data_IF_875746165764
#
_entry.id   IF_875746165764
#
_cell.length_a   1.000
_cell.length_b   1.000
_cell.length_c   1.000
_cell.angle_alpha   90.00
_cell.angle_beta   90.00
_cell.angle_gamma   90.00
#
_symmetry.space_group_name_H-M   'P 1'
#
loop_
_entity.id
_entity.type
_entity.pdbx_description
1 polymer ?
#
# COMPACT_ATOMS: atom_id res chain seq x y z
N UNK A 1 -25.16 13.65 22.04
CA UNK A 1 -24.75 13.45 21.09
C UNK A 1 -24.10 11.77 20.92
N UNK A 2 -24.88 11.42 19.47
CA UNK A 2 -24.32 9.97 18.89
C UNK A 2 -22.41 9.63 18.44
N UNK A 3 -21.70 9.08 19.26
CA UNK A 3 -20.66 9.38 18.73
C UNK A 3 -20.75 8.43 17.70
N UNK A 4 -20.11 8.90 16.83
CA UNK A 4 -19.94 8.45 15.55
C UNK A 4 -18.92 6.82 16.02
N UNK A 5 -19.72 5.55 15.39
CA UNK A 5 -19.03 4.31 15.43
C UNK A 5 -17.74 4.36 14.94
N UNK A 6 -17.01 3.46 15.33
CA UNK A 6 -15.47 3.32 15.27
C UNK A 6 -15.76 2.34 14.13
N UNK A 7 -15.25 2.20 12.80
CA UNK A 7 -14.76 1.44 11.37
C UNK A 7 -14.75 -0.57 12.25
N UNK A 8 -13.96 -0.51 13.01
CA UNK A 8 -14.02 -1.46 13.53
C UNK A 8 -15.62 -2.38 13.95
N UNK A 9 -16.44 -1.35 14.83
CA UNK A 9 -17.70 -1.81 15.37
C UNK A 9 -18.57 -2.03 14.06
N UNK A 10 -18.57 -1.05 13.24
CA UNK A 10 -19.10 -1.37 12.08
C UNK A 10 -19.35 -1.89 11.13
N UNK A 11 -17.98 -2.59 11.27
CA UNK A 11 -17.22 -4.28 10.35
C UNK A 11 -18.06 -5.30 11.00
N UNK A 12 -17.80 -5.03 12.62
CA UNK A 12 -18.71 -6.45 13.50
C UNK A 12 -20.43 -6.13 13.42
N UNK A 13 -20.87 -5.18 12.95
CA UNK A 13 -22.46 -5.26 13.36
C UNK A 13 -22.56 -5.41 11.50
N UNK A 14 -21.73 -5.40 10.57
CA UNK A 14 -21.99 -5.73 9.03
C UNK A 14 -21.62 -6.99 8.65
N UNK A 15 -21.02 -7.75 10.30
CA UNK A 15 -20.74 -9.01 9.74
C UNK A 15 -19.79 -9.41 8.76
N UNK A 16 -18.88 -8.77 8.48
CA UNK A 16 -17.64 -9.05 7.38
C UNK A 16 -16.81 -9.46 8.31
N UNK A 17 -16.41 -9.15 9.33
CA UNK A 17 -15.64 -9.65 10.35
C UNK A 17 -16.06 -9.77 11.85
N UNK A 18 -15.56 -10.85 12.68
CA UNK A 18 -16.16 -10.81 13.89
C UNK A 18 -14.94 -10.42 15.28
N UNK A 19 -15.13 -10.04 16.20
CA UNK A 19 -14.58 -9.87 16.97
C UNK A 19 -13.33 -10.33 17.28
N UNK A 20 -12.58 -11.53 17.28
CA UNK A 20 -11.36 -12.01 17.30
C UNK A 20 -10.61 -11.62 16.09
N UNK A 21 -11.20 -11.60 14.45
CA UNK A 21 -10.51 -11.18 13.71
C UNK A 21 -10.49 -9.08 14.01
N UNK A 22 -11.33 -8.50 14.24
CA UNK A 22 -11.10 -6.97 14.71
C UNK A 22 -9.56 -6.98 15.85
N UNK A 23 -9.73 -7.90 16.61
CA UNK A 23 -8.73 -7.41 17.86
C UNK A 23 -7.52 -8.02 17.14
N UNK A 24 -7.23 -9.17 16.35
CA UNK A 24 -6.01 -9.68 15.72
C UNK A 24 -5.71 -8.52 14.97
N UNK A 25 -6.65 -7.80 14.09
CA UNK A 25 -6.25 -6.43 13.44
C UNK A 25 -5.93 -5.16 13.79
N UNK A 26 -6.46 -4.69 14.98
CA UNK A 26 -5.93 -3.67 15.91
C UNK A 26 -4.38 -4.38 16.84
N UNK A 27 -4.20 -5.54 17.08
CA UNK A 27 -2.88 -5.54 17.20
C UNK A 27 -2.01 -5.58 15.76
N UNK A 28 -2.17 -6.15 14.96
CA UNK A 28 -0.96 -5.65 13.67
C UNK A 28 -0.81 -4.49 13.40
N UNK A 29 -2.21 -3.58 13.32
CA UNK A 29 -1.86 -2.03 13.20
C UNK A 29 -0.91 -1.40 14.01
N UNK A 30 -1.05 -2.11 15.45
CA UNK A 30 -0.61 -0.97 16.71
C UNK A 30 1.13 -1.47 16.22
N UNK A 31 1.06 -3.08 16.26
CA UNK A 31 2.89 -3.46 15.72
C UNK A 31 3.79 -2.78 14.53
N UNK A 32 2.55 -2.64 13.44
CA UNK A 32 3.39 -2.38 12.34
C UNK A 32 2.50 -0.96 11.46
N UNK A 33 1.87 -0.56 12.22
CA UNK A 33 1.10 0.58 11.45
C UNK A 33 -0.03 0.59 10.68
N UNK A 34 -0.24 1.76 9.90
CA UNK A 34 -0.94 1.89 8.88
C UNK A 34 -2.71 2.43 9.19
N UNK A 35 -3.17 1.76 8.26
CA UNK A 35 -5.18 1.99 8.40
C UNK A 35 -5.64 0.49 8.57
N UNK A 36 -6.41 0.64 9.72
CA UNK A 36 -7.18 -0.97 10.21
C UNK A 36 -7.77 -1.75 8.48
N UNK A 37 -8.58 -1.04 7.98
CA UNK A 37 -8.75 -1.47 6.61
C UNK A 37 -8.02 -1.79 5.70
N UNK A 38 -7.02 -1.24 5.63
CA UNK A 38 -5.91 -2.10 4.89
C UNK A 38 -5.40 -3.53 5.39
N UNK A 39 -5.29 -3.32 6.93
CA UNK A 39 -4.45 -3.99 7.68
C UNK A 39 -5.69 -5.37 7.61
N UNK A 40 -6.86 -5.30 7.70
CA UNK A 40 -7.79 -6.06 7.21
C UNK A 40 -8.06 -7.02 5.90
N UNK A 41 -7.78 -5.96 4.81
CA UNK A 41 -7.52 -7.01 3.86
C UNK A 41 -6.16 -7.73 3.57
N UNK A 42 -4.70 -6.95 4.14
CA UNK A 42 -3.66 -7.79 3.87
C UNK A 42 -3.79 -9.38 4.39
N UNK A 43 -4.62 -8.90 6.12
CA UNK A 43 -4.48 -10.48 6.51
C UNK A 43 -5.70 -11.09 6.26
N UNK A 44 -6.40 -10.97 4.82
CA UNK A 44 -7.46 -11.90 4.41
C UNK A 44 -8.49 -11.80 5.29
N UNK A 45 -9.31 -11.08 6.25
CA UNK A 45 -10.18 -10.74 7.03
C UNK A 45 -11.56 -9.96 6.41
N UNK A 46 -11.40 -9.39 5.23
CA UNK A 46 -12.24 -8.84 4.82
C UNK A 46 -11.65 -8.52 3.38
N UNK A 47 -12.57 -8.06 2.04
CA UNK A 47 -12.45 -8.03 0.92
C UNK A 47 -12.40 -6.41 0.83
N UNK A 48 -11.76 -5.38 -0.31
CA UNK A 48 -11.53 -4.69 -0.70
C UNK A 48 -13.10 -3.99 -1.29
N UNK A 49 -13.37 -4.54 -1.97
CA UNK A 49 -15.16 -4.14 -2.34
C UNK A 49 -16.04 -4.22 -1.06
N UNK A 50 -16.08 -4.97 0.03
CA UNK A 50 -16.59 -4.96 1.12
C UNK A 50 -16.38 -3.73 1.85
N UNK A 51 -15.32 -3.19 2.02
CA UNK A 51 -14.79 -2.40 3.21
C UNK A 51 -15.00 -0.98 2.05
N UNK A 52 -15.22 -0.87 1.01
CA UNK A 52 -14.91 0.05 0.04
C UNK A 52 -15.86 1.10 0.24
N UNK A 53 -17.17 -0.13 0.54
CA UNK A 53 -18.93 0.69 0.55
C UNK A 53 -19.09 0.99 1.82
N UNK A 54 -18.63 0.51 3.07
CA UNK A 54 -18.82 1.14 4.15
C UNK A 54 -17.72 2.40 4.10
N UNK A 55 -16.57 2.22 3.81
CA UNK A 55 -16.31 3.65 4.24
C UNK A 55 -16.49 4.92 3.49
N UNK A 56 -17.26 4.63 2.30
CA UNK A 56 -17.35 5.90 1.28
C UNK A 56 -19.16 6.13 2.60
N UNK A 57 -20.08 5.34 3.25
CA UNK A 57 -20.95 5.45 4.25
C UNK A 57 -20.23 6.02 5.05
N UNK A 58 -19.37 5.65 5.52
CA UNK A 58 -18.74 6.30 7.11
C UNK A 58 -18.42 7.71 7.07
N UNK A 59 -17.62 7.62 5.78
CA UNK A 59 -16.88 8.67 5.25
C UNK A 59 -17.86 9.99 4.53
N UNK A 60 -18.73 9.57 4.20
CA UNK A 60 -19.52 10.32 3.24
C UNK A 60 -18.55 11.13 2.03
N UNK A 61 -18.16 10.16 1.50
CA UNK A 61 -16.90 9.78 0.31
C UNK A 61 -17.50 9.31 -0.82
N UNK A 62 -17.17 9.38 -2.18
CA UNK A 62 -18.17 8.26 -3.51
C UNK A 62 -16.40 7.58 -3.09
N UNK A 63 -16.77 6.05 -2.86
CA UNK A 63 -15.53 5.14 -3.25
C UNK A 63 -14.85 4.51 -4.41
N UNK A 64 -13.89 4.40 -4.81
CA UNK A 64 -13.04 4.35 -5.92
C UNK A 64 -12.22 2.82 -5.93
N UNK A 65 -13.09 1.43 -6.80
CA UNK A 65 -12.18 0.66 -7.07
C UNK A 65 -12.02 0.57 -8.42
N UNK A 66 -10.35 0.61 -7.51
CA UNK A 66 -9.21 0.61 -8.90
C UNK A 66 -9.63 -0.58 -10.13
N UNK A 67 -9.78 -1.82 -9.13
CA UNK A 67 -9.71 -2.75 -10.42
C UNK A 67 -11.37 -2.41 -11.44
N UNK A 68 -11.98 -1.21 -10.98
CA UNK A 68 -12.89 -1.79 -11.93
C UNK A 68 -13.01 0.37 -13.11
N UNK A 69 -12.25 0.51 -12.55
CA UNK A 69 -11.68 2.02 -12.97
C UNK A 69 -11.01 2.53 -14.34
N UNK A 70 -11.12 3.45 -15.50
CA UNK A 70 -10.51 3.21 -15.93
C UNK A 70 -9.44 4.36 -15.81
N UNK A 71 -8.49 4.31 -15.92
CA UNK A 71 -7.63 5.47 -15.76
C UNK A 71 -6.66 6.13 -16.76
N UNK A 72 -7.19 7.07 -17.35
CA UNK A 72 -6.22 8.05 -18.74
C UNK A 72 -4.94 8.29 -18.25
N UNK A 73 -3.73 8.03 -19.02
CA UNK A 73 -2.52 8.65 -19.29
C UNK A 73 -2.38 10.33 -18.49
N UNK A 74 -3.11 10.80 -19.16
CA UNK A 74 -3.52 12.26 -19.01
C UNK A 74 -3.73 12.46 -17.47
N UNK A 75 -4.18 12.05 -16.55
CA UNK A 75 -5.14 11.81 -15.53
C UNK A 75 -3.85 10.93 -14.73
N UNK A 76 -3.20 10.48 -14.79
CA UNK A 76 -1.76 10.01 -14.09
C UNK A 76 -0.75 11.20 -13.94
N UNK A 77 -0.65 11.63 -15.36
CA UNK A 77 0.24 12.96 -15.76
C UNK A 77 -0.13 13.82 -14.71
N UNK A 78 -0.95 14.33 -14.03
CA UNK A 78 -1.82 15.24 -13.41
C UNK A 78 -1.59 15.23 -12.69
N UNK A 79 -0.96 14.45 -11.57
CA UNK A 79 0.05 14.18 -10.18
C UNK A 79 1.03 13.89 -10.14
N UNK A 80 2.15 14.93 -9.73
CA UNK A 80 3.52 14.00 -9.66
C UNK A 80 3.76 12.90 -9.14
N UNK A 81 4.49 12.25 -9.55
CA UNK A 81 4.98 10.70 -8.35
C UNK A 81 4.96 11.22 -7.26
N UNK A 82 6.29 11.93 -7.09
CA UNK A 82 6.89 12.43 -5.45
C UNK A 82 5.55 12.62 -4.65
N UNK A 83 4.33 13.45 -5.32
CA UNK A 83 3.44 13.76 -4.19
C UNK A 83 2.43 12.69 -4.08
N UNK A 84 2.12 11.68 -5.22
CA UNK A 84 1.05 10.45 -4.82
C UNK A 84 2.24 9.62 -4.00
N UNK A 85 3.00 9.24 -3.91
CA UNK A 85 3.81 8.42 -3.04
C UNK A 85 3.85 9.13 -1.44
N UNK A 86 4.30 10.30 -1.53
CA UNK A 86 4.42 11.15 -0.21
C UNK A 86 3.20 10.84 0.38
N UNK A 87 1.68 11.75 -0.32
CA UNK A 87 0.66 11.26 0.63
C UNK A 87 -0.28 10.48 0.60
N UNK A 88 0.04 9.07 -0.33
CA UNK A 88 -0.44 7.78 -0.63
C UNK A 88 -1.93 8.37 -1.32
N UNK A 89 -1.82 9.17 -2.40
CA UNK A 89 -2.86 9.63 -3.30
C UNK A 89 -2.85 9.27 -4.47
N UNK A 90 -3.74 9.33 -4.97
CA UNK A 90 -3.81 8.50 -6.82
C UNK A 90 -5.26 9.88 -7.35
N UNK A 91 -4.65 10.06 -8.75
CA UNK A 91 -5.54 10.66 -9.70
C UNK A 91 -6.76 9.42 -10.39
N UNK A 92 -7.91 9.95 -10.35
CA UNK A 92 -8.54 8.29 -11.14
C UNK A 92 -9.34 9.44 -12.27
N UNK A 93 -9.41 10.91 -12.33
CA UNK A 93 -9.87 11.30 -13.41
C UNK A 93 -10.11 13.07 -13.09
N UNK A 94 -9.70 13.75 -14.47
CA UNK A 94 -9.96 15.24 -14.38
C UNK A 94 -11.30 15.23 -14.91
N UNK A 95 -12.36 16.46 -14.11
CA UNK A 95 -13.28 16.45 -14.36
C UNK A 95 -13.51 17.97 -14.51
N UNK A 96 -14.59 18.98 -15.59
CA UNK A 96 -15.07 20.09 -14.83
C UNK A 96 -16.08 20.50 -13.76
N UNK A 97 -16.14 21.56 -12.99
CA UNK A 97 -17.04 21.72 -12.09
C UNK A 97 -16.80 23.38 -11.91
N UNK A 98 -18.10 24.26 -12.41
CA UNK A 98 -17.60 25.52 -11.98
C UNK A 98 -16.98 25.74 -12.54
N UNK A 99 -16.37 25.84 -13.67
CA UNK A 99 -16.05 26.39 -15.09
C UNK A 99 -14.32 26.30 -14.26
N UNK A 100 -14.02 25.34 -13.24
CA UNK A 100 -12.18 24.80 -13.19
C UNK A 100 -12.42 23.40 -13.00
N UNK A 101 -11.03 23.12 -13.66
CA UNK A 101 -10.88 21.37 -13.63
C UNK A 101 -10.30 21.27 -12.20
N UNK A 102 -10.89 19.95 -12.12
CA UNK A 102 -11.22 19.22 -10.64
C UNK A 102 -10.35 17.97 -10.66
N UNK A 103 -9.14 17.74 -10.09
CA UNK A 103 -9.00 16.43 -10.18
C UNK A 103 -9.52 15.55 -9.02
N UNK A 104 -10.39 14.46 -9.14
CA UNK A 104 -10.35 13.45 -8.63
C UNK A 104 -9.40 12.82 -7.72
N UNK A 105 -9.39 12.59 -6.70
CA UNK A 105 -8.26 12.32 -5.65
C UNK A 105 -8.47 11.29 -4.93
N UNK A 106 -8.16 10.10 -5.16
CA UNK A 106 -8.33 9.17 -4.35
C UNK A 106 -7.48 8.96 -3.17
N UNK A 107 -8.03 8.78 -1.97
CA UNK A 107 -7.31 8.95 -0.45
C UNK A 107 -7.57 8.43 0.42
N UNK A 108 -6.54 7.64 1.42
CA UNK A 108 -6.88 6.81 2.65
C UNK A 108 -8.17 7.36 3.99
N UNK A 109 -7.30 8.65 3.64
CA UNK A 109 -8.55 9.99 4.37
C UNK A 109 -8.32 10.98 3.98
N UNK A 110 -9.57 11.23 2.79
CA UNK A 110 -10.79 12.21 2.62
C UNK A 110 -10.46 13.45 3.59
N UNK A 111 -10.67 13.32 4.68
CA UNK A 111 -10.53 14.64 5.52
C UNK A 111 -9.50 15.35 6.31
N UNK A 112 -8.49 14.54 5.00
CA UNK A 112 -7.26 15.31 5.86
C UNK A 112 -7.05 16.64 4.77
N UNK A 113 -7.61 17.86 5.57
CA UNK A 113 -7.48 19.10 4.09
C UNK A 113 -6.59 19.72 3.92
N UNK A 114 -5.55 19.49 4.93
CA UNK A 114 -3.68 19.58 4.60
C UNK A 114 -3.15 19.55 2.88
N UNK A 115 -3.26 17.77 3.23
CA UNK A 115 -2.70 17.20 2.03
C UNK A 115 -3.81 17.72 0.61
N UNK A 116 -5.35 17.72 0.51
CA UNK A 116 -5.83 18.57 -0.50
C UNK A 116 -5.07 19.80 -0.68
N UNK A 117 -5.18 20.62 0.35
CA UNK A 117 -4.70 21.91 -0.20
C UNK A 117 -3.27 22.02 -0.52
N UNK A 118 -2.28 21.43 0.05
CA UNK A 118 -0.75 20.76 -0.92
C UNK A 118 -1.53 20.27 -2.08
N UNK A 119 -2.03 19.21 -2.37
CA UNK A 119 -2.08 19.12 -3.92
C UNK A 119 -2.76 20.13 -4.78
N UNK A 120 -3.72 20.91 -4.59
CA UNK A 120 -4.40 21.94 -5.06
C UNK A 120 -3.12 22.98 -5.52
N UNK A 121 -2.51 22.92 -4.22
CA UNK A 121 -1.51 24.25 -4.29
C UNK A 121 -0.02 23.84 -5.30
N UNK A 122 -0.05 22.72 -5.40
CA UNK A 122 1.08 22.31 -6.28
C UNK A 122 1.05 22.05 -7.64
N UNK A 123 -0.53 21.34 -8.05
CA UNK A 123 -1.30 20.79 -9.18
C UNK A 123 -2.36 22.55 -9.99
N UNK A 124 -2.33 23.11 -9.59
CA UNK A 124 -3.54 24.22 -9.77
C UNK A 124 -4.38 23.76 -9.58
N UNK A 125 -4.89 22.49 -9.77
CA UNK A 125 -6.42 21.81 -9.93
C UNK A 125 -7.24 21.97 -9.01
N UNK A 126 -8.35 22.19 -8.90
CA UNK A 126 -8.93 22.19 -7.34
C UNK A 126 -9.42 20.20 -7.28
N UNK A 127 -9.24 19.72 -5.80
CA UNK A 127 -9.61 18.50 -5.93
C UNK A 127 -11.29 18.31 -5.25
N UNK A 128 -11.25 17.19 -5.68
CA UNK A 128 -12.42 16.07 -5.64
C UNK A 128 -11.63 15.18 -4.63
N UNK A 129 -12.42 14.68 -3.26
CA UNK A 129 -11.63 13.84 -2.33
C UNK A 129 -13.06 12.60 -2.81
N UNK A 130 -12.03 11.33 -3.10
CA UNK A 130 -12.54 10.12 -2.89
C UNK A 130 -12.14 8.93 -1.96
N UNK A 131 -12.77 7.99 -1.71
CA UNK A 131 -11.75 7.15 -0.86
C UNK A 131 -11.34 5.64 -1.35
N UNK A 132 -10.55 5.53 -0.91
CA UNK A 132 -10.45 3.66 -0.64
C UNK A 132 -8.96 3.30 0.13
N UNK A 133 -8.82 2.15 0.27
CA UNK A 133 -7.63 1.44 1.00
C UNK A 133 -6.45 2.15 0.80
N UNK A 134 -5.88 2.01 2.06
CA UNK A 134 -4.13 2.50 1.38
C UNK A 134 -3.50 1.76 0.38
N UNK A 135 -3.41 0.46 0.98
CA UNK A 135 -3.25 -0.47 -0.23
C UNK A 135 -3.30 -0.78 -1.18
N UNK A 136 -4.95 0.07 -1.47
CA UNK A 136 -5.33 -0.27 -3.07
C UNK A 136 -4.84 0.75 -3.85
N UNK A 137 -4.39 1.89 -2.98
CA UNK A 137 -3.56 3.10 -3.20
C UNK A 137 -2.95 3.07 -3.42
N UNK A 138 -1.77 2.01 -2.67
CA UNK A 138 0.09 2.20 -2.88
C UNK A 138 -0.05 1.48 -4.03
N UNK A 139 -0.65 0.47 -4.28
CA UNK A 139 -0.99 -0.76 -5.66
C UNK A 139 -1.02 -0.02 -6.86
N UNK A 140 -1.68 1.22 -6.87
CA UNK A 140 -2.06 1.73 -7.80
C UNK A 140 -0.96 2.86 -8.49
N UNK A 141 -0.46 3.15 -7.68
CA UNK A 141 0.92 4.04 -7.56
C UNK A 141 1.83 3.36 -8.12
N UNK A 142 2.37 2.08 -7.48
CA UNK A 142 3.18 1.52 -8.21
C UNK A 142 3.34 0.69 -9.28
N UNK A 143 1.63 0.79 -10.04
CA UNK A 143 1.26 -0.10 -11.16
C UNK A 143 1.43 1.01 -12.37
N UNK A 144 1.09 2.47 -11.82
CA UNK A 144 1.27 3.33 -12.88
C UNK A 144 2.00 4.67 -13.10
N UNK A 145 3.05 4.68 -12.06
CA UNK A 145 4.28 5.13 -12.06
C UNK A 145 5.28 4.40 -12.15
N UNK A 146 5.44 3.30 -12.21
CA UNK A 146 6.49 2.74 -11.84
C UNK A 146 6.72 1.62 -13.22
N UNK A 147 5.44 0.87 -13.38
CA UNK A 147 5.19 0.06 -14.07
C UNK A 147 5.24 0.01 -15.94
N UNK A 148 4.10 1.40 -16.01
CA UNK A 148 3.57 1.62 -16.80
C UNK A 148 4.67 3.08 -17.49
N UNK A 149 5.56 2.72 -18.01
CA UNK A 149 6.31 2.82 -18.40
C UNK A 149 5.93 3.78 -20.26
N UNK A 150 4.89 4.23 -20.33
CA UNK A 150 3.85 4.81 -21.43
C UNK A 150 3.58 6.25 -20.99
N UNK A 151 4.15 6.75 -20.25
CA UNK A 151 4.11 8.18 -19.43
C UNK A 151 5.37 9.37 -19.16
N UNK A 152 6.16 8.81 -19.11
CA UNK A 152 7.61 9.17 -19.15
C UNK A 152 7.94 10.31 -20.27
N UNK A 153 7.07 11.31 -20.52
CA UNK A 153 7.83 12.04 -21.48
C UNK A 153 9.19 13.02 -20.74
N UNK A 154 10.43 12.64 -21.43
CA UNK A 154 11.71 13.43 -21.46
C UNK A 154 11.25 14.59 -20.12
N UNK A 155 12.09 13.90 -18.44
CA UNK A 155 13.16 14.78 -18.38
C UNK A 155 14.21 14.84 -18.40
N UNK A 156 15.27 15.29 -19.12
CA UNK A 156 16.74 15.30 -19.58
C UNK A 156 17.47 15.47 -18.52
N UNK A 157 17.63 13.76 -18.06
CA UNK A 157 19.01 13.85 -16.81
C UNK A 157 20.38 14.77 -17.03
N UNK A 158 20.28 15.47 -16.61
CA UNK A 158 21.59 16.64 -16.15
C UNK A 158 22.95 15.70 -16.02
N UNK A 159 23.71 15.72 -16.83
CA UNK A 159 24.88 14.62 -16.54
C UNK A 159 25.80 14.58 -15.18
N UNK A 160 25.51 13.22 -15.08
CA UNK A 160 26.83 13.32 -14.03
C UNK A 160 27.56 12.29 -14.46
N UNK A 161 29.20 12.32 -14.51
CA UNK A 161 30.06 11.85 -15.16
C UNK A 161 30.46 10.47 -14.69
N UNK A 162 30.36 9.61 -15.64
CA UNK A 162 30.39 8.38 -15.56
C UNK A 162 32.49 8.08 -15.68
N UNK A 163 32.40 7.96 -14.59
CA UNK A 163 34.01 7.33 -13.98
C UNK A 163 34.04 5.78 -14.00
N UNK A 164 34.60 5.10 -14.91
CA UNK A 164 35.16 3.60 -14.78
C UNK A 164 35.76 3.12 -13.75
N UNK A 165 35.59 2.45 -13.19
CA UNK A 165 36.37 1.05 -12.79
C UNK A 165 35.91 -0.48 -12.46
N UNK A 166 37.44 -1.38 -12.73
CA UNK A 166 37.20 -2.40 -13.58
C UNK A 166 36.64 -3.73 -12.69
N UNK A 167 36.45 -4.69 -12.69
CA UNK A 167 36.35 -6.18 -12.90
C UNK A 167 36.75 -6.57 -11.04
N UNK A 168 35.89 -7.56 -10.76
CA UNK A 168 36.01 -9.13 -10.09
C UNK A 168 36.04 -8.93 -8.75
N UNK A 169 35.07 -9.59 -7.89
CA UNK A 169 34.81 -10.25 -6.56
C UNK A 169 35.06 -9.34 -5.66
N UNK A 170 33.91 -9.67 -4.53
CA UNK A 170 33.33 -10.00 -3.54
C UNK A 170 32.02 -9.54 -3.18
N UNK A 171 31.19 -10.30 -2.79
CA UNK A 171 29.40 -9.65 -2.26
C UNK A 171 29.37 -9.59 -0.62
N UNK A 172 29.43 -8.18 -0.55
CA UNK A 172 29.76 -7.78 0.41
C UNK A 172 28.22 -7.80 0.68
N UNK A 173 27.99 -8.44 1.54
CA UNK A 173 26.60 -8.39 1.90
C UNK A 173 26.64 -7.14 3.17
N UNK A 174 25.94 -6.10 2.58
CA UNK A 174 25.73 -4.47 3.34
C UNK A 174 24.62 -5.08 4.04
N UNK A 175 24.92 -5.36 5.72
CA UNK A 175 23.57 -4.83 6.46
C UNK A 175 23.28 -3.95 6.44
N UNK A 176 22.04 -3.42 5.56
CA UNK A 176 21.41 -2.15 5.69
C UNK A 176 19.61 -2.98 6.33
N UNK A 177 19.82 -2.02 7.42
CA UNK A 177 17.94 -2.29 8.00
C UNK A 177 17.13 -1.80 7.28
N UNK A 178 17.59 -1.45 5.93
CA UNK A 178 16.46 -0.93 4.95
C UNK A 178 16.53 -1.66 3.58
N UNK A 179 15.49 -3.41 4.08
CA UNK A 179 15.74 -3.54 3.37
C UNK A 179 14.14 -3.06 2.45
N UNK A 180 14.39 -2.22 0.88
CA UNK A 180 13.26 -2.59 -0.05
C UNK A 180 12.93 -3.76 -0.53
N UNK A 181 11.37 -4.07 0.05
CA UNK A 181 10.73 -4.98 -0.73
C UNK A 181 10.65 -4.77 -1.68
N UNK A 182 11.16 -5.64 -2.82
CA UNK A 182 11.51 -5.36 -4.54
C UNK A 182 10.38 -6.28 -4.70
N UNK A 183 9.17 -6.04 -4.96
CA UNK A 183 8.22 -7.04 -5.32
C UNK A 183 7.88 -7.90 -6.85
N UNK A 184 9.25 -7.47 -7.56
CA UNK A 184 9.98 -7.04 -9.13
C UNK A 184 10.53 -8.67 -9.05
N UNK A 185 11.01 -9.48 -7.63
CA UNK A 185 11.83 -10.50 -8.13
C UNK A 185 11.00 -11.52 -7.90
N UNK A 186 10.63 -12.32 -8.95
CA UNK A 186 9.67 -13.67 -9.36
C UNK A 186 10.39 -14.66 -7.80
N UNK A 187 9.29 -15.29 -7.11
CA UNK A 187 9.54 -16.23 -6.48
C UNK A 187 10.29 -18.09 -7.19
N UNK A 188 9.62 -17.62 -8.56
CA UNK A 188 9.61 -18.77 -9.08
C UNK A 188 10.76 -19.56 -9.50
N UNK A 189 12.03 -19.31 -9.12
CA UNK A 189 13.13 -20.19 -9.42
C UNK A 189 14.01 -20.38 -7.97
N UNK A 190 13.65 -19.85 -7.12
CA UNK A 190 14.14 -20.17 -5.40
C UNK A 190 13.85 -21.75 -5.02
N UNK A 191 14.77 -22.93 -4.84
CA UNK A 191 14.33 -24.34 -4.29
C UNK A 191 13.64 -23.99 -3.20
N UNK A 192 12.94 -24.55 -3.21
CA UNK A 192 11.95 -24.63 -1.81
C UNK A 192 12.65 -24.60 -0.78
N UNK A 193 13.99 -25.13 -0.27
CA UNK A 193 14.88 -25.34 0.61
C UNK A 193 15.53 -23.82 1.21
N UNK A 194 15.82 -23.02 0.41
CA UNK A 194 15.88 -21.60 0.23
C UNK A 194 15.04 -21.02 0.76
N UNK A 195 14.09 -20.80 0.38
CA UNK A 195 12.90 -20.00 0.32
C UNK A 195 12.47 -20.35 2.04
N UNK A 196 12.44 -21.78 2.11
CA UNK A 196 12.64 -22.46 3.97
C UNK A 196 13.43 -21.51 4.62
N UNK A 197 14.79 -21.74 4.42
CA UNK A 197 15.67 -20.87 4.81
C UNK A 197 15.29 -19.82 5.28
N UNK A 198 14.95 -18.94 4.72
CA UNK A 198 14.91 -17.51 4.37
C UNK A 198 13.62 -17.15 5.12
N UNK A 199 13.11 -17.96 4.80
CA UNK A 199 11.67 -17.49 5.94
C UNK A 199 11.50 -18.22 7.34
N UNK A 200 12.27 -18.93 7.88
CA UNK A 200 12.50 -18.77 8.97
C UNK A 200 13.71 -17.94 9.65
N UNK A 201 14.58 -17.81 9.32
CA UNK A 201 15.74 -16.19 9.62
C UNK A 201 14.73 -14.92 9.75
N UNK A 202 13.82 -14.84 8.80
CA UNK A 202 13.42 -13.68 9.17
C UNK A 202 11.49 -13.83 10.18
N UNK A 203 11.56 -14.92 10.18
CA UNK A 203 9.88 -14.90 11.27
C UNK A 203 11.18 -15.34 12.67
N UNK A 204 12.58 -15.70 12.88
CA UNK A 204 13.01 -15.91 13.85
C UNK A 204 13.91 -13.94 14.22
N UNK A 205 14.04 -13.39 13.33
CA UNK A 205 14.73 -11.90 13.47
C UNK A 205 13.18 -10.74 13.89
N UNK A 206 12.38 -11.45 13.13
CA UNK A 206 11.18 -10.77 13.51
C UNK A 206 10.62 -10.85 15.25
N UNK A 207 11.08 -12.29 15.78
CA UNK A 207 10.65 -12.70 16.97
C UNK A 207 8.94 -13.37 16.74
N UNK A 208 8.85 -13.91 15.90
CA UNK A 208 7.62 -14.47 15.57
C UNK A 208 7.73 -16.18 15.67
N UNK A 209 8.83 -16.42 15.64
CA UNK A 209 9.05 -18.02 16.52
C UNK A 209 10.58 -17.95 16.73
N UNK A 210 10.97 -19.19 17.65
CA UNK A 210 12.43 -18.89 18.50
C UNK A 210 12.49 -20.52 17.84
N UNK A 211 14.17 -20.89 17.86
CA UNK A 211 14.06 -21.56 18.08
C UNK A 211 13.95 -22.64 18.24
N UNK A 212 13.33 -22.90 19.75
CA UNK A 212 12.79 -23.91 20.55
C UNK A 212 11.92 -24.48 20.47
N UNK A 213 10.77 -23.32 19.33
CA UNK A 213 9.44 -23.62 18.74
C UNK A 213 9.68 -24.92 17.50
N UNK A 214 10.64 -24.73 17.13
CA UNK A 214 11.20 -25.34 15.52
C UNK A 214 11.49 -26.15 16.12
N UNK A 215 12.15 -27.08 17.32
CA UNK A 215 12.77 -27.66 17.71
C UNK A 215 11.69 -28.95 18.41
N UNK A 216 10.76 -28.25 19.00
CA UNK A 216 9.80 -29.17 19.18
C UNK A 216 8.81 -29.82 18.67
N UNK A 217 8.59 -28.53 17.48
CA UNK A 217 7.81 -29.26 16.57
C UNK A 217 8.42 -30.39 15.43
N UNK A 218 9.60 -30.06 15.51
CA UNK A 218 10.43 -31.10 14.39
C UNK A 218 10.36 -32.57 15.37
N UNK A 219 10.30 -32.58 16.41
CA UNK A 219 10.49 -33.76 17.68
C UNK A 219 9.23 -34.55 17.69
N UNK A 220 7.99 -33.71 17.21
CA UNK A 220 6.79 -34.42 17.27
C UNK A 220 6.56 -35.27 16.04
N UNK A 221 6.99 -34.32 14.96
CA UNK A 221 6.91 -35.01 13.76
C UNK A 221 7.67 -36.23 13.07
N UNK A 222 8.17 -36.47 13.54
CA UNK A 222 9.95 -37.42 14.17
C UNK A 222 9.09 -38.64 15.31
N UNK A 223 8.23 -38.59 15.67
CA UNK A 223 7.67 -39.59 16.97
C UNK A 223 6.45 -40.27 16.54
N UNK A 224 5.73 -39.63 15.46
CA UNK A 224 4.31 -40.02 14.65
C UNK A 224 4.56 -40.77 13.45
#
# INVERSE_FOLDING_TARGET
MATKKKLGEVLVEAGIINDMQLSVALQSQKTWGGKLASTLVRMGFAREDELLSILSKQMGFPAVDFSTVKISPKTVRALPVRLAEKFNVFPVAIREAHGKKQLVLVMSDPTNIEVIGEIEFQTGYSVYPAVSTESAITHAVDYYYHNNKQGSGNVRPTSVKLSEVTKEDEMVIIEREDAVYDSSIPFDNLKADEVLRLLVKILMKKGVITKADITTELRKKKLG
#
